data_IF_549137303868
#
_entry.id   IF_549137303868
#
_cell.length_a   1.000
_cell.length_b   1.000
_cell.length_c   1.000
_cell.angle_alpha   90.00
_cell.angle_beta   90.00
_cell.angle_gamma   90.00
#
_symmetry.space_group_name_H-M   'P 1'
#
loop_
_entity.id
_entity.type
_entity.pdbx_description
1 polymer ?
#
# COMPACT_ATOMS: atom_id res chain seq x y z
N UNK A 1 10.91 -26.91 8.08
CA UNK A 1 10.32 -26.71 7.10
C UNK A 1 9.75 -25.15 6.96
N UNK A 2 10.03 -24.11 5.83
CA UNK A 2 10.11 -22.68 6.25
C UNK A 2 9.10 -22.48 5.07
N UNK A 3 8.21 -21.50 5.20
CA UNK A 3 6.76 -20.86 5.06
C UNK A 3 6.86 -19.14 5.23
N UNK A 4 6.88 -18.24 3.27
CA UNK A 4 7.37 -17.52 3.75
C UNK A 4 6.74 -16.20 2.43
N UNK A 5 6.15 -15.42 2.92
CA UNK A 5 5.30 -14.70 2.07
C UNK A 5 6.02 -13.15 1.35
N UNK A 6 6.24 -12.94 0.02
CA UNK A 6 6.62 -11.37 -0.89
C UNK A 6 5.95 -10.20 0.36
N UNK A 7 6.82 -9.25 0.51
CA UNK A 7 6.42 -8.12 1.52
C UNK A 7 5.29 -6.87 0.88
N UNK A 8 4.26 -7.61 0.16
CA UNK A 8 3.28 -6.43 -0.64
C UNK A 8 2.10 -6.73 -0.12
N UNK A 9 1.45 -5.69 -0.45
CA UNK A 9 0.12 -4.72 0.09
C UNK A 9 0.22 -4.74 1.65
N UNK A 10 1.93 -4.66 2.42
CA UNK A 10 1.61 -4.41 3.62
C UNK A 10 1.65 -3.55 3.96
N UNK A 11 1.65 -2.56 5.15
CA UNK A 11 1.66 -1.38 6.05
C UNK A 11 2.79 -1.70 7.22
N UNK A 12 3.59 -0.70 7.01
CA UNK A 12 4.72 -0.45 8.07
C UNK A 12 4.35 0.86 9.17
N UNK A 13 4.43 0.09 10.04
CA UNK A 13 4.30 1.32 10.93
C UNK A 13 5.87 2.04 11.36
N UNK A 14 6.02 2.70 11.47
CA UNK A 14 7.73 3.56 12.06
C UNK A 14 7.39 4.60 12.97
N UNK A 15 7.15 4.39 14.03
CA UNK A 15 6.92 5.50 14.99
C UNK A 15 5.10 6.06 14.97
N UNK A 16 4.98 7.22 14.74
CA UNK A 16 3.90 8.03 14.13
C UNK A 16 3.19 7.78 12.97
N UNK A 17 4.56 7.27 12.14
CA UNK A 17 3.94 7.24 10.54
C UNK A 17 3.56 5.57 9.67
N UNK A 18 2.69 5.94 8.90
CA UNK A 18 2.55 4.33 8.44
C UNK A 18 2.64 4.57 7.23
N UNK A 19 3.49 3.58 6.69
CA UNK A 19 4.56 3.42 5.28
C UNK A 19 3.39 2.35 4.59
N UNK A 20 2.85 3.08 3.29
CA UNK A 20 2.41 1.82 2.38
C UNK A 20 3.06 1.80 0.98
N UNK A 21 3.83 0.90 0.18
CA UNK A 21 4.28 0.98 -1.14
C UNK A 21 3.63 0.14 -1.97
N UNK A 22 3.08 0.33 -3.09
CA UNK A 22 2.38 -0.32 -4.00
C UNK A 22 3.29 0.17 -5.44
N UNK A 23 3.47 -0.70 -5.97
CA UNK A 23 4.43 -0.60 -7.50
C UNK A 23 3.51 -1.29 -8.79
N UNK A 24 4.01 -0.82 -9.97
CA UNK A 24 3.50 -1.55 -11.26
C UNK A 24 4.58 -2.59 -12.11
N UNK A 25 4.45 -3.08 -12.83
CA UNK A 25 5.31 -3.86 -13.67
C UNK A 25 5.27 -2.90 -15.30
N UNK A 26 6.57 -2.25 -15.41
CA UNK A 26 6.63 -1.83 -16.17
C UNK A 26 7.23 -2.63 -17.58
N UNK A 27 6.45 -2.72 -19.03
CA UNK A 27 7.03 -3.24 -20.24
C UNK A 27 7.46 -2.11 -21.12
N UNK A 28 7.52 -2.55 -22.53
CA UNK A 28 7.45 -1.67 -23.58
C UNK A 28 6.69 -0.88 -23.88
N UNK A 29 5.67 -1.94 -23.90
CA UNK A 29 4.28 -0.71 -24.59
C UNK A 29 3.38 -0.61 -23.34
N UNK A 30 3.68 0.13 -22.00
CA UNK A 30 3.33 0.56 -20.66
C UNK A 30 2.59 1.50 -21.10
N UNK A 31 2.06 2.24 -20.83
CA UNK A 31 1.23 3.48 -20.56
C UNK A 31 1.69 4.33 -18.99
N UNK A 32 2.25 5.17 -19.04
CA UNK A 32 2.73 5.38 -17.79
C UNK A 32 1.58 6.45 -16.86
N UNK A 33 0.31 6.54 -17.46
CA UNK A 33 -1.19 6.97 -16.53
C UNK A 33 -1.64 5.78 -16.50
N UNK A 34 -2.14 4.81 -16.63
CA UNK A 34 -2.14 3.33 -16.60
C UNK A 34 -1.52 2.79 -15.38
N UNK A 35 -0.12 3.01 -15.49
CA UNK A 35 0.88 1.87 -14.05
C UNK A 35 0.41 3.02 -13.10
N UNK A 36 0.94 4.57 -13.05
CA UNK A 36 0.06 5.65 -12.42
C UNK A 36 -1.28 4.54 -11.45
N UNK A 37 -2.44 4.82 -12.40
CA UNK A 37 -3.36 4.37 -11.46
C UNK A 37 -3.17 2.78 -11.50
N UNK A 38 -2.57 1.85 -11.47
CA UNK A 38 -2.67 0.28 -11.10
C UNK A 38 -1.64 0.73 -9.40
N UNK A 39 -0.73 1.28 -9.45
CA UNK A 39 -0.34 1.76 -8.27
C UNK A 39 -0.75 2.15 -6.88
N UNK A 40 -2.18 2.72 -7.45
CA UNK A 40 -2.92 3.66 -6.74
C UNK A 40 -3.76 2.46 -6.51
N UNK A 41 -4.58 1.71 -7.07
CA UNK A 41 -5.80 0.63 -6.98
C UNK A 41 -4.77 -0.32 -6.47
N UNK A 42 -3.63 -0.96 -6.59
CA UNK A 42 -2.61 -1.76 -5.31
C UNK A 42 -2.70 -1.42 -3.92
N UNK A 43 -2.28 0.00 -3.75
CA UNK A 43 -2.16 0.78 -2.28
C UNK A 43 -4.13 0.95 -1.76
N UNK A 44 -4.43 0.63 -2.65
CA UNK A 44 -6.77 1.29 -2.07
C UNK A 44 -7.00 0.60 -0.85
N UNK A 45 -6.55 -0.85 -1.42
CA UNK A 45 -7.31 -1.97 -0.43
C UNK A 45 -6.07 -1.68 1.36
N UNK A 46 -5.15 -1.26 1.70
CA UNK A 46 -4.58 -0.70 2.53
C UNK A 46 -4.93 0.54 2.91
N UNK A 47 -4.81 1.04 2.16
CA UNK A 47 -5.88 2.55 2.62
C UNK A 47 -7.01 2.84 3.35
N UNK A 48 -8.10 1.98 2.62
CA UNK A 48 -9.12 1.37 3.24
C UNK A 48 -9.44 0.98 4.33
N UNK A 49 -8.28 0.12 4.29
CA UNK A 49 -7.82 -1.18 5.52
C UNK A 49 -7.79 -0.11 6.90
N UNK A 50 -7.00 1.17 6.40
CA UNK A 50 -6.23 2.19 7.76
C UNK A 50 -7.62 2.80 7.88
N UNK A 51 -8.29 3.19 6.93
CA UNK A 51 -9.32 4.28 7.59
C UNK A 51 -10.77 3.98 8.26
N UNK A 52 -11.05 2.53 8.37
CA UNK A 52 -12.10 1.63 9.23
C UNK A 52 -11.82 1.24 10.26
N UNK A 53 -10.17 0.98 10.56
CA UNK A 53 -9.42 0.44 11.31
C UNK A 53 -8.64 1.05 12.69
N UNK A 54 -8.63 2.45 12.06
CA UNK A 54 -7.96 3.67 13.01
C UNK A 54 -9.07 4.14 13.64
N UNK A 55 -8.76 4.07 15.21
CA UNK A 55 -10.17 5.24 15.83
C UNK A 55 -9.38 6.81 15.65
N UNK A 56 -10.12 7.48 15.32
CA UNK A 56 -9.85 9.00 15.52
C UNK A 56 -8.60 9.37 16.85
N UNK A 57 -7.41 9.59 16.47
CA UNK A 57 -6.55 9.73 17.81
C UNK A 57 -7.45 10.73 18.47
N UNK A 58 -7.46 10.32 20.02
CA UNK A 58 -7.71 11.30 20.90
C UNK A 58 -6.39 12.75 20.48
N UNK A 59 -6.93 13.50 19.78
CA UNK A 59 -6.66 14.89 20.16
C UNK A 59 -6.33 14.99 21.60
N UNK A 60 -4.97 15.17 22.30
CA UNK A 60 -4.57 16.03 23.41
C UNK A 60 -5.16 17.31 23.62
#
# INVERSE_FOLDING_TARGET
>A
NMDVAIAIRTVVKKGSELLLQAGAGVVEASVPASEWQETVNKARAGLVALSVGVPPEKKA
#
